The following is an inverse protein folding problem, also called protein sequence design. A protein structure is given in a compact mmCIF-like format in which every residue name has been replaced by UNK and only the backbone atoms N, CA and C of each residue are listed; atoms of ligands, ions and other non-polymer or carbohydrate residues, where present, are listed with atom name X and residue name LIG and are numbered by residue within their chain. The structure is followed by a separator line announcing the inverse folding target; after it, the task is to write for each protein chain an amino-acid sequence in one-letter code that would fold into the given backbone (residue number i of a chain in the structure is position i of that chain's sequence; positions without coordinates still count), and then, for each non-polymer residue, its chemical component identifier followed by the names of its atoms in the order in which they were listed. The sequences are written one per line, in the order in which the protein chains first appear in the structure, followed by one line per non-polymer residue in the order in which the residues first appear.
data_IF_270187423282
#
_entry.id   IF_270187423282
#
_cell.length_a   1.000
_cell.length_b   1.000
_cell.length_c   1.000
_cell.angle_alpha   90.00
_cell.angle_beta   90.00
_cell.angle_gamma   90.00
#
_symmetry.space_group_name_H-M   'P 1'
#
loop_
_entity.id
_entity.type
_entity.pdbx_description
1 polymer ?
#
# COMPACT_ATOMS: atom_id res chain seq x y z
N UNK A 1 -9.08 -2.51 -8.63
CA UNK A 1 -7.39 -2.40 -9.16
C UNK A 1 -6.26 -1.87 -8.65
N UNK A 2 -6.84 -0.24 -8.04
CA UNK A 2 -5.76 0.07 -7.31
C UNK A 2 -6.13 -1.31 -5.97
N UNK A 3 -4.24 -1.63 -5.33
CA UNK A 3 -3.99 -1.82 -4.14
C UNK A 3 -3.21 -1.20 -3.28
N UNK A 4 -3.92 -0.49 -2.11
CA UNK A 4 -3.04 0.74 -1.52
C UNK A 4 -1.69 -0.68 -1.27
N UNK A 5 -0.58 0.36 -1.18
CA UNK A 5 0.99 -0.23 -0.66
C UNK A 5 0.94 -0.13 0.69
N UNK A 6 1.63 -1.06 1.57
CA UNK A 6 2.05 -1.00 3.10
C UNK A 6 2.89 0.63 3.47
N UNK A 7 2.59 1.63 4.15
CA UNK A 7 2.44 2.39 4.56
C UNK A 7 4.09 2.54 4.98
N UNK A 8 5.46 3.20 5.27
CA UNK A 8 6.54 3.26 5.54
C UNK A 8 6.75 3.13 6.95
N UNK A 9 6.72 4.34 7.42
CA UNK A 9 6.94 4.42 9.14
C UNK A 9 8.20 3.92 9.65
N UNK A 10 9.15 3.78 8.86
CA UNK A 10 11.17 3.33 9.42
C UNK A 10 10.74 3.81 11.04
N UNK A 11 11.39 2.79 11.28
CA UNK A 11 12.31 3.09 12.40
C UNK A 11 13.73 3.32 13.14
N UNK A 12 14.06 4.42 11.48
CA UNK A 12 15.78 4.80 11.68
C UNK A 12 15.41 6.07 12.69
N UNK A 13 16.39 6.62 13.44
CA UNK A 13 16.55 7.54 14.53
C UNK A 13 18.48 8.04 13.95
N UNK A 14 19.27 7.21 13.60
CA UNK A 14 20.24 8.20 13.32
C UNK A 14 20.91 7.94 11.91
N UNK A 15 21.99 9.03 11.43
CA UNK A 15 22.57 8.58 10.03
C UNK A 15 22.99 6.98 9.95
N UNK A 16 23.38 6.37 9.16
CA UNK A 16 23.86 5.23 9.06
C UNK A 16 22.98 4.02 9.38
N UNK A 17 22.11 4.35 9.83
CA UNK A 17 20.75 3.26 10.08
C UNK A 17 20.30 2.93 8.90
N UNK A 18 19.86 1.31 8.91
CA UNK A 18 19.00 0.84 7.65
C UNK A 18 17.88 0.30 7.83
N UNK A 19 16.91 0.18 7.20
CA UNK A 19 15.60 -1.04 7.62
C UNK A 19 15.12 -1.65 6.42
N UNK A 20 15.09 -2.67 6.50
CA UNK A 20 14.47 -3.81 5.15
C UNK A 20 12.80 -4.21 5.71
N UNK A 21 12.55 -4.76 5.25
CA UNK A 21 10.72 -4.68 5.40
C UNK A 21 10.47 -5.84 4.32
N UNK A 22 9.97 -6.68 5.38
CA UNK A 22 8.95 -7.86 3.91
C UNK A 22 7.89 -8.22 4.55
N UNK A 23 6.46 -8.30 4.03
CA UNK A 23 5.46 -8.03 4.73
C UNK A 23 4.64 -8.86 3.70
N UNK A 24 3.41 -9.73 4.53
CA UNK A 24 2.50 -10.33 3.76
C UNK A 24 1.28 -10.07 4.24
N UNK A 25 0.24 -9.71 3.10
CA UNK A 25 -1.18 -9.66 3.52
C UNK A 25 -2.25 -10.59 3.06
N UNK A 26 -3.03 -10.87 3.97
CA UNK A 26 -4.44 -11.68 3.94
C UNK A 26 -5.02 -11.29 2.88
N UNK A 27 -4.88 -10.38 1.86
CA UNK A 27 -5.36 -10.19 0.57
C UNK A 27 -4.18 -10.44 -0.90
N UNK A 28 -3.82 -11.57 -0.23
CA UNK A 28 -2.40 -12.18 -1.29
C UNK A 28 -1.40 -11.30 -1.80
N UNK A 29 -1.31 -10.37 -1.29
CA UNK A 29 0.09 -9.17 -1.69
C UNK A 29 0.95 -9.74 -0.98
N UNK A 30 2.38 -9.43 -1.29
CA UNK A 30 3.55 -9.05 -0.64
C UNK A 30 4.62 -7.64 -1.02
N UNK A 31 4.44 -6.79 0.43
CA UNK A 31 5.01 -5.36 0.04
C UNK A 31 6.59 -5.81 0.23
N UNK A 32 7.56 -5.36 0.29
CA UNK A 32 9.12 -5.03 0.26
C UNK A 32 9.19 -4.14 0.22
N UNK A 33 10.27 -3.05 1.12
CA UNK A 33 10.59 -2.06 1.20
C UNK A 33 12.08 -1.98 1.94
N UNK A 34 13.06 -1.01 1.50
CA UNK A 34 14.39 -1.26 2.28
C UNK A 34 14.36 1.06 2.41
N UNK A 35 15.09 1.00 3.69
CA UNK A 35 14.33 2.80 3.77
C UNK A 35 16.70 3.02 4.38
N UNK A 36 17.05 3.91 4.00
CA UNK A 36 18.54 4.16 4.87
C UNK A 36 18.49 5.82 4.90
N UNK A 37 19.33 6.16 6.01
CA UNK A 37 19.62 7.13 6.31
C UNK A 37 21.05 7.96 6.23
N UNK A 38 21.15 8.48 4.70
CA UNK A 38 22.66 8.69 4.32
C UNK A 38 23.19 9.54 5.29
N UNK A 39 22.61 10.61 5.49
CA UNK A 39 22.28 12.35 6.39
C UNK A 39 21.77 11.81 7.53
N UNK A 40 22.24 13.16 8.71
CA UNK A 40 21.57 13.33 9.93
C UNK A 40 19.62 13.61 8.98
N UNK A 41 18.92 13.43 9.71
CA UNK A 41 17.43 13.91 9.04
C UNK A 41 16.76 13.66 7.79
N UNK A 42 17.37 12.71 7.00
CA UNK A 42 17.27 12.66 5.34
C UNK A 42 17.09 10.57 5.71
N UNK A 43 16.13 10.51 5.06
CA UNK A 43 15.98 9.02 4.29
C UNK A 43 15.32 9.02 3.14
N UNK A 44 16.45 8.24 2.44
CA UNK A 44 16.00 7.52 0.88
C UNK A 44 15.43 6.30 1.57
N UNK A 45 14.01 5.82 0.58
CA UNK A 45 13.44 4.54 0.47
C UNK A 45 13.30 3.77 -0.95
N UNK A 46 13.28 2.97 -1.24
CA UNK A 46 12.80 2.20 -2.01
C UNK A 46 11.79 0.71 -1.51
N UNK A 47 10.88 0.67 -2.64
CA UNK A 47 9.63 -0.45 -2.35
C UNK A 47 9.06 -0.51 -3.38
N UNK A 48 8.29 -2.34 -2.99
CA UNK A 48 7.70 -3.16 -4.06
C UNK A 48 6.75 -3.49 -3.75
N UNK A 49 5.82 -3.86 -3.92
CA UNK A 49 4.62 -4.19 -3.69
C UNK A 49 3.79 -5.63 -4.95
N UNK A 50 3.16 -6.27 -4.87
CA UNK A 50 3.54 -7.71 -5.68
C UNK A 50 1.83 -8.18 -5.28
N UNK A 51 0.97 -8.16 -5.63
CA UNK A 51 0.04 -8.79 -6.07
C UNK A 51 -0.49 -9.97 -7.04
N UNK A 52 -0.68 -11.08 -6.40
CA UNK A 52 -0.93 -12.25 -7.66
C UNK A 52 -2.06 -12.42 -7.70
N UNK A 53 -2.56 -13.15 -8.90
CA UNK A 53 -3.45 -13.43 -9.76
C UNK A 53 -4.40 -14.23 -8.63
N UNK A 54 -4.94 -13.51 -7.51
CA UNK A 54 -5.73 -14.72 -6.89
C UNK A 54 -7.87 -14.88 -7.14
N UNK A 55 -8.01 -15.34 -7.63
CA UNK A 55 -9.51 -16.32 -7.41
C UNK A 55 -10.41 -15.63 -6.32
N UNK A 56 -10.77 -14.30 -6.49
CA UNK A 56 -11.65 -13.72 -5.56
C UNK A 56 -13.30 -14.34 -5.46
N UNK A 57 -13.18 -14.94 -4.80
CA UNK A 57 -14.98 -15.44 -4.50
C UNK A 57 -15.27 -17.35 -5.47
N UNK A 58 -16.33 -17.44 -5.16
CA UNK A 58 -17.11 -18.41 -6.01
C UNK A 58 -17.07 -18.50 -7.43
N UNK A 59 -16.77 -17.41 -7.82
CA UNK A 59 -16.52 -17.09 -9.64
C UNK A 59 -15.34 -17.18 -9.80
N UNK A 60 -14.77 -18.64 -10.55
CA UNK A 60 -13.47 -18.71 -10.79
C UNK A 60 -12.70 -17.91 -12.47
N UNK A 61 -14.03 -16.57 -12.63
CA UNK A 61 -13.52 -16.07 -13.99
C UNK A 61 -13.07 -14.50 -13.24
N UNK A 62 -12.78 -14.23 -11.61
CA UNK A 62 -12.85 -12.83 -11.38
C UNK A 62 -11.28 -13.08 -10.73
N UNK A 63 -10.34 -12.10 -11.54
CA UNK A 63 -9.04 -12.04 -11.09
C UNK A 63 -8.51 -10.15 -10.94
N UNK A 64 -7.28 -10.31 -10.02
CA UNK A 64 -7.00 -8.95 -9.95
C UNK A 64 -5.74 -8.84 -9.72
N UNK A 65 -4.49 -8.69 -10.02
CA UNK A 65 -3.54 -8.06 -10.33
C UNK A 65 -2.69 -6.95 -9.75
N UNK A 66 -1.96 -6.65 -8.98
CA UNK A 66 -1.58 -5.27 -9.17
C UNK A 66 0.44 -5.24 -8.67
N UNK A 67 1.24 -5.48 -9.67
CA UNK A 67 2.77 -4.70 -9.19
C UNK A 67 3.23 -3.27 -9.32
N UNK A 68 3.43 -2.65 -8.43
CA UNK A 68 4.43 -1.44 -7.93
C UNK A 68 5.29 -1.01 -7.66
N UNK A 69 6.04 -0.38 -7.51
CA UNK A 69 7.31 0.58 -7.02
C UNK A 69 7.19 1.49 -7.29
N UNK A 70 7.98 2.15 -5.90
CA UNK A 70 8.03 3.76 -5.54
C UNK A 70 8.92 3.39 -5.07
N UNK A 71 9.95 5.07 -5.46
CA UNK A 71 10.78 5.66 -4.21
C UNK A 71 10.78 6.97 -3.67
N UNK A 72 11.31 6.93 -2.31
CA UNK A 72 10.52 8.31 -1.53
C UNK A 72 12.12 8.83 -0.57
N UNK A 73 11.91 10.08 -0.80
CA UNK A 73 12.98 10.76 -0.08
C UNK A 73 12.27 11.61 0.86
N UNK A 74 12.35 11.51 2.58
CA UNK A 74 12.08 12.45 3.68
C UNK A 74 13.01 12.25 4.47
N UNK A 75 12.42 12.52 5.82
CA UNK A 75 12.91 12.85 6.85
C UNK A 75 12.61 12.44 8.31
N UNK A 76 13.38 12.46 9.30
CA UNK A 76 13.23 11.59 10.77
C UNK A 76 13.41 12.42 11.50
N UNK A 77 12.77 12.66 13.06
CA UNK A 77 12.87 13.60 14.11
C UNK A 77 12.48 12.61 15.03
N UNK A 78 13.86 12.10 16.04
CA UNK A 78 13.59 11.50 16.89
C UNK A 78 13.75 12.80 18.20
N UNK A 79 12.56 12.29 19.17
CA UNK A 79 11.51 13.17 20.20
C UNK A 79 11.85 12.65 21.18
N UNK A 80 13.30 12.56 21.59
CA UNK A 80 13.61 11.83 23.27
C UNK A 80 13.56 10.48 23.26
N UNK A 81 13.76 9.50 23.87
CA UNK A 81 13.74 8.51 23.72
C UNK A 81 12.72 7.23 23.37
N UNK A 82 11.49 7.52 22.99
CA UNK A 82 10.18 7.29 23.22
C UNK A 82 9.55 7.40 22.00
N UNK A 83 10.09 8.53 21.08
CA UNK A 83 8.91 9.13 19.99
C UNK A 83 9.66 9.41 19.35
N UNK A 84 9.40 8.97 17.92
CA UNK A 84 10.30 8.94 16.42
C UNK A 84 8.57 9.76 15.45
N UNK A 85 9.11 10.51 14.93
CA UNK A 85 8.15 11.13 13.76
C UNK A 85 9.05 11.43 12.62
N UNK A 86 8.07 11.18 11.66
CA UNK A 86 8.70 11.81 10.22
C UNK A 86 7.70 11.72 8.80
N UNK A 87 8.04 12.12 7.75
CA UNK A 87 8.03 11.82 6.71
C UNK A 87 8.37 11.90 5.29
N UNK A 88 7.67 11.00 4.32
CA UNK A 88 8.31 11.09 2.75
C UNK A 88 7.71 11.65 2.11
N UNK A 89 7.89 11.57 1.06
CA UNK A 89 7.51 12.06 -0.04
C UNK A 89 8.16 11.05 -1.28
N UNK A 90 7.39 11.13 -1.97
CA UNK A 90 7.31 9.44 -2.65
C UNK A 90 7.05 10.11 -4.26
N UNK A 91 7.31 8.80 -5.38
CA UNK A 91 6.93 8.36 -6.57
C UNK A 91 7.15 7.46 -6.95
N UNK A 92 6.02 6.87 -8.27
CA UNK A 92 6.17 5.27 -8.18
C UNK A 92 5.32 5.20 -9.79
N UNK A 93 5.22 3.95 -9.87
CA UNK A 93 4.44 3.24 -10.98
C UNK A 93 3.76 2.12 -10.54
N UNK A 94 2.92 1.54 -11.23
CA UNK A 94 2.15 0.41 -11.21
C UNK A 94 1.15 -0.03 -12.42
N UNK A 95 1.23 -1.25 -12.61
CA UNK A 95 0.56 -1.93 -13.85
C UNK A 95 -0.40 -2.95 -12.78
N UNK A 96 -1.65 -2.35 -13.04
CA UNK A 96 -2.70 -3.28 -12.74
C UNK A 96 -3.58 -4.17 -13.92
N UNK A 97 -4.13 -5.47 -13.64
CA UNK A 97 -4.83 -5.93 -14.71
C UNK A 97 -6.32 -6.51 -13.58
N UNK A 98 -6.95 -6.55 -13.97
CA UNK A 98 -8.67 -7.06 -13.38
C UNK A 98 -9.62 -7.84 -14.37
N UNK A 99 -10.32 -8.60 -13.71
CA UNK A 99 -11.20 -9.26 -15.00
C UNK A 99 -11.85 -9.13 -13.53
N UNK A 100 -13.32 -9.01 -14.48
CA UNK A 100 -14.91 -9.24 -13.05
C UNK A 100 -16.21 -9.41 -14.05
N UNK A 101 -16.94 -9.74 -14.06
CA UNK A 101 -18.49 -9.71 -14.84
C UNK A 101 -18.98 -8.90 -14.16
N UNK A 102 -20.06 -7.90 -15.07
CA UNK A 102 -20.84 -7.17 -14.21
C UNK A 102 -22.04 -7.52 -14.00
N UNK A 103 -22.07 -7.60 -11.94
CA UNK A 103 -23.64 -7.81 -11.43
C UNK A 103 -24.75 -7.51 -12.10
N UNK A 104 -25.45 -7.70 -12.87
CA UNK A 104 -26.31 -6.95 -13.71
C UNK A 104 -27.73 -7.23 -12.50
N UNK A 105 -27.68 -6.74 -11.47
CA UNK A 105 -29.11 -6.58 -10.81
C UNK A 105 -30.20 -5.96 -11.35
N UNK A 106 -30.78 -6.26 -11.92
CA UNK A 106 -32.21 -5.73 -12.60
C UNK A 106 -33.28 -6.29 -12.53
N UNK A 107 -33.81 -6.59 -11.65
CA UNK A 107 -34.91 -7.30 -10.79
C UNK A 107 -36.26 -7.84 -12.13
N UNK A 108 -36.26 -6.66 -13.05
CA UNK A 108 -37.12 -7.08 -13.92
C UNK A 108 -36.93 -7.71 -15.38
N UNK A 109 -35.52 -8.07 -15.80
CA UNK A 109 -35.07 -8.57 -17.13
C UNK A 109 -36.05 -10.14 -17.38
N UNK A 110 -36.87 -9.95 -17.92
CA UNK A 110 -37.56 -11.53 -18.63
C UNK A 110 -36.76 -12.15 -19.80
N UNK A 111 -35.37 -11.44 -19.85
CA UNK A 111 -34.92 -11.93 -20.61
C UNK A 111 -33.68 -12.62 -20.26
N UNK A 112 -32.49 -13.46 -20.80
CA UNK A 112 -31.12 -13.83 -21.07
C UNK A 112 -30.42 -13.04 -20.87
N UNK A 113 -30.29 -12.47 -19.02
CA UNK A 113 -28.91 -11.38 -19.14
C UNK A 113 -27.88 -12.22 -19.09
N UNK A 114 -26.91 -12.02 -20.20
CA UNK A 114 -25.60 -12.06 -20.21
C UNK A 114 -24.99 -11.43 -19.23
N UNK A 115 -24.39 -11.61 -17.90
CA UNK A 115 -23.48 -10.42 -17.20
C UNK A 115 -22.18 -10.16 -18.35
N UNK A 116 -22.09 -8.79 -18.90
CA UNK A 116 -20.35 -8.08 -19.65
C UNK A 116 -19.39 -8.62 -18.92
N UNK A 117 -19.00 -8.90 -19.51
CA UNK A 117 -16.88 -9.15 -19.06
C UNK A 117 -16.37 -7.55 -19.31
N UNK A 118 -15.58 -7.44 -17.90
CA UNK A 118 -14.68 -6.11 -18.25
C UNK A 118 -13.41 -6.98 -17.82
N UNK A 119 -12.45 -6.51 -18.69
CA UNK A 119 -11.14 -6.86 -18.56
C UNK A 119 -10.26 -6.00 -18.78
N UNK A 120 -10.05 -5.31 -17.60
CA UNK A 120 -9.11 -4.41 -17.58
C UNK A 120 -7.68 -4.77 -17.27
N UNK A 121 -6.75 -3.45 -18.14
CA UNK A 121 -5.26 -3.09 -17.91
C UNK A 121 -5.03 -1.97 -17.92
N UNK A 122 -3.91 -1.54 -16.87
CA UNK A 122 -3.66 -0.47 -16.53
C UNK A 122 -2.56 0.07 -16.07
N UNK A 123 -1.84 0.66 -16.34
CA UNK A 123 -0.69 1.36 -16.21
C UNK A 123 -0.73 2.97 -15.49
N UNK A 124 -0.21 3.14 -14.55
CA UNK A 124 -0.38 4.38 -13.73
C UNK A 124 0.77 5.17 -13.03
N UNK A 125 0.58 6.06 -12.92
CA UNK A 125 1.66 6.69 -11.78
C UNK A 125 1.34 7.06 -10.76
N UNK A 126 1.72 7.34 -9.24
CA UNK A 126 1.57 7.64 -8.26
C UNK A 126 2.47 8.73 -7.85
N UNK A 127 2.06 9.49 -7.17
CA UNK A 127 2.58 10.19 -5.92
C UNK A 127 2.50 10.14 -4.84
N UNK A 128 2.75 10.17 -3.69
CA UNK A 128 2.97 10.25 -2.46
C UNK A 128 3.26 11.20 -1.22
N UNK A 129 2.58 11.66 -0.19
CA UNK A 129 3.01 12.19 0.31
C UNK A 129 2.73 11.25 1.96
N UNK A 130 3.40 11.19 3.01
CA UNK A 130 3.48 10.38 3.91
C UNK A 130 3.77 10.90 5.49
N UNK A 131 3.08 11.27 6.50
CA UNK A 131 3.27 11.08 7.70
C UNK A 131 3.77 10.44 8.71
N UNK A 132 4.25 10.15 9.48
CA UNK A 132 4.15 8.96 10.47
C UNK A 132 4.69 9.46 11.92
N UNK A 133 3.59 8.86 12.98
CA UNK A 133 4.75 8.76 14.54
C UNK A 133 4.59 7.61 14.98
N UNK A 134 5.58 6.92 15.72
CA UNK A 134 6.13 6.18 16.26
C UNK A 134 6.49 6.36 17.89
N UNK A 135 6.05 5.54 18.94
CA UNK A 135 5.90 5.50 20.07
C UNK A 135 6.48 4.29 20.36
N UNK A 136 7.55 4.21 21.10
CA UNK A 136 8.55 3.19 21.93
C UNK A 136 8.51 3.02 22.90
N UNK A 137 7.53 2.47 23.62
CA UNK A 137 7.07 2.62 25.19
C UNK A 137 8.01 1.05 25.92
N UNK A 138 8.92 0.77 25.41
CA UNK A 138 9.76 -0.54 25.54
C UNK A 138 10.66 -0.85 24.60
N UNK A 139 12.04 -1.35 24.92
CA UNK A 139 12.94 -1.84 23.96
C UNK A 139 12.50 -3.20 23.26
N UNK A 140 11.18 -3.67 23.60
CA UNK A 140 10.97 -5.34 23.19
C UNK A 140 9.53 -4.60 21.98
N UNK A 141 8.86 -3.54 22.19
CA UNK A 141 7.46 -2.70 21.90
C UNK A 141 7.67 -2.09 21.16
N UNK A 142 7.26 -1.74 19.64
CA UNK A 142 6.63 -0.52 19.08
C UNK A 142 5.26 0.16 18.77
N UNK A 143 4.66 0.74 18.32
CA UNK A 143 3.90 0.96 17.42
C UNK A 143 3.75 2.30 17.00
N UNK A 144 2.75 2.73 15.64
CA UNK A 144 2.90 3.94 15.41
C UNK A 144 1.78 3.95 14.34
N UNK A 145 1.65 5.30 13.91
CA UNK A 145 0.43 5.79 12.98
C UNK A 145 1.26 6.30 11.97
N UNK A 146 0.49 6.01 10.45
CA UNK A 146 0.83 6.45 9.26
C UNK A 146 -0.25 7.01 8.68
N UNK A 147 -0.25 8.51 8.09
CA UNK A 147 -0.83 8.64 7.56
C UNK A 147 -0.28 9.46 5.74
N UNK A 148 -0.92 8.39 4.62
CA UNK A 148 -0.51 8.45 3.36
C UNK A 148 -1.61 9.39 2.50
N UNK A 149 -1.39 10.35 1.72
CA UNK A 149 -2.07 10.59 0.41
C UNK A 149 -1.48 10.41 -0.59
N UNK A 150 -2.26 9.65 -1.70
CA UNK A 150 -1.53 9.06 -2.74
C UNK A 150 -2.73 9.57 -4.15
N UNK A 151 -1.86 10.33 -4.60
CA UNK A 151 -2.25 10.64 -5.87
C UNK A 151 -1.88 10.29 -7.25
N UNK A 152 -3.58 9.31 -8.03
CA UNK A 152 -3.26 8.15 -8.83
C UNK A 152 -3.00 8.66 -10.09
N UNK A 153 -1.98 8.81 -10.95
CA UNK A 153 -2.55 9.64 -12.84
C UNK A 153 -2.46 8.37 -13.77
N UNK A 154 -3.50 7.79 -13.96
CA UNK A 154 -4.05 7.38 -15.02
C UNK A 154 -3.53 7.31 -16.30
N UNK A 155 -2.44 6.32 -17.08
CA UNK A 155 -1.91 7.40 -17.85
C UNK A 155 -2.28 6.02 -19.37
N UNK A 156 -2.41 5.08 -19.09
CA UNK A 156 -2.85 4.37 -20.00
C UNK A 156 -4.01 2.48 -19.25
N UNK A 157 -5.19 3.79 -19.97
CA UNK A 157 -6.23 2.07 -19.01
C UNK A 157 -7.14 1.42 -20.77
N UNK A 158 -7.35 0.68 -20.15
CA UNK A 158 -7.93 -0.12 -21.35
C UNK A 158 -8.89 -1.27 -20.63
N UNK A 159 -10.28 -1.38 -21.45
CA UNK A 159 -11.15 -2.44 -21.22
C UNK A 159 -11.74 -3.06 -22.58
N UNK A 160 -11.68 -4.21 -22.38
CA UNK A 160 -11.50 -5.33 -23.19
C UNK A 160 -10.16 -4.56 -24.49
N UNK A 161 -9.45 -3.61 -24.35
CA UNK A 161 -8.27 -3.28 -25.22
C UNK A 161 -8.97 -1.89 -26.11
N UNK A 162 -10.00 -1.41 -25.17
CA UNK A 162 -10.86 -0.51 -25.77
C UNK A 162 -10.17 0.91 -24.99
N UNK A 163 -9.29 1.82 -24.94
CA UNK A 163 -9.00 2.81 -24.25
C UNK A 163 -10.55 3.64 -23.20
N UNK A 164 -10.12 4.02 -22.14
CA UNK A 164 -11.05 4.33 -20.90
C UNK A 164 -10.47 5.77 -20.53
N UNK A 165 -11.54 6.97 -20.62
CA UNK A 165 -10.63 8.09 -19.87
C UNK A 165 -10.53 7.98 -18.44
N UNK A 166 -9.86 8.08 -17.73
CA UNK A 166 -9.88 8.47 -16.12
C UNK A 166 -9.14 9.40 -15.63
N UNK A 167 -9.96 10.61 -15.17
CA UNK A 167 -9.46 11.63 -13.77
C UNK A 167 -8.59 11.01 -12.51
N UNK A 168 -7.44 12.02 -12.58
CA UNK A 168 -6.69 11.73 -11.40
C UNK A 168 -7.24 11.67 -10.42
N UNK A 169 -6.80 10.48 -9.23
CA UNK A 169 -7.64 10.31 -8.37
C UNK A 169 -6.88 10.08 -6.88
N UNK A 170 -7.45 10.78 -5.99
CA UNK A 170 -6.67 11.08 -4.90
C UNK A 170 -7.31 10.15 -3.64
N UNK A 171 -6.14 9.84 -3.10
CA UNK A 171 -6.63 8.63 -1.83
C UNK A 171 -5.94 8.77 -0.44
N UNK A 172 -6.77 8.75 0.62
CA UNK A 172 -6.12 8.66 2.31
C UNK A 172 -6.19 7.39 2.50
N UNK A 173 -4.71 7.03 3.20
CA UNK A 173 -4.06 5.73 3.36
C UNK A 173 -3.73 5.86 4.96
N UNK A 174 -4.64 5.90 6.08
CA UNK A 174 -4.14 5.34 7.28
C UNK A 174 -3.49 3.95 7.30
N UNK A 175 -2.71 3.94 8.22
CA UNK A 175 -2.19 2.53 8.32
C UNK A 175 -1.86 2.56 9.78
N UNK A 176 -2.01 1.62 11.02
CA UNK A 176 -1.68 1.58 12.05
C UNK A 176 -0.69 0.14 12.12
N UNK A 177 0.16 0.54 13.14
CA UNK A 177 1.31 -0.81 12.95
C UNK A 177 1.75 -1.12 14.28
N UNK A 178 1.90 -2.53 14.72
CA UNK A 178 2.95 -2.85 15.61
C UNK A 178 4.36 -3.59 15.20
N UNK A 179 5.21 -3.42 16.23
CA UNK A 179 6.42 -3.97 16.18
C UNK A 179 6.98 -4.79 17.61
N UNK A 180 7.50 -6.04 17.25
CA UNK A 180 7.64 -7.10 18.77
C UNK A 180 9.20 -7.09 18.61
N UNK A 181 10.00 -6.64 18.95
CA UNK A 181 11.38 -7.09 19.04
C UNK A 181 11.88 -8.47 20.20
N UNK A 182 11.89 -9.65 19.57
CA UNK A 182 12.80 -10.71 20.38
C UNK A 182 13.94 -10.52 20.94
N UNK A 183 14.43 -10.60 22.23
CA UNK A 183 15.18 -10.25 23.21
C UNK A 183 16.47 -11.10 22.41
N UNK A 184 16.09 -12.54 21.85
CA UNK A 184 17.44 -13.32 21.44
C UNK A 184 18.33 -12.93 20.22
N UNK A 185 18.08 -12.07 19.68
CA UNK A 185 18.45 -11.27 18.51
C UNK A 185 19.26 -9.84 18.16
N UNK A 186 18.67 -9.28 19.94
CA UNK A 186 19.70 -7.75 20.02
C UNK A 186 18.52 -6.80 18.99
N UNK A 187 17.81 -6.70 18.74
CA UNK A 187 16.35 -6.05 17.51
C UNK A 187 17.34 -6.23 16.23
N UNK A 188 17.69 -6.99 16.12
CA UNK A 188 17.79 -7.55 14.46
C UNK A 188 16.69 -7.79 13.35
N UNK A 189 16.11 -8.83 14.10
CA UNK A 189 15.20 -8.96 13.45
C UNK A 189 13.52 -8.64 14.28
N UNK A 190 12.66 -8.04 13.65
CA UNK A 190 11.41 -7.86 14.60
C UNK A 190 10.04 -8.32 13.61
N UNK A 191 9.04 -8.02 14.48
CA UNK A 191 7.86 -8.93 13.88
C UNK A 191 6.88 -8.41 13.93
N UNK A 192 6.19 -7.22 12.86
CA UNK A 192 4.99 -6.34 12.32
C UNK A 192 4.16 -7.14 12.11
N UNK A 193 2.60 -6.39 13.09
CA UNK A 193 1.50 -6.40 12.28
C UNK A 193 1.21 -5.05 11.78
N UNK A 194 0.63 -5.17 10.78
CA UNK A 194 0.25 -3.81 10.38
C UNK A 194 -1.64 -3.85 9.67
N UNK A 195 -2.19 -2.72 10.33
CA UNK A 195 -3.93 -2.90 9.96
C UNK A 195 -4.03 -1.15 8.81
N UNK A 196 -4.67 -1.40 7.68
CA UNK A 196 -4.58 -0.13 6.89
C UNK A 196 -5.62 -0.26 5.94
N UNK A 197 -5.98 1.22 5.49
CA UNK A 197 -6.95 1.28 4.54
C UNK A 197 -6.75 2.08 3.54
N UNK A 198 -7.13 2.10 2.88
CA UNK A 198 -7.28 3.07 1.41
C UNK A 198 -8.69 3.59 0.59
N UNK A 199 -9.17 5.08 0.75
CA UNK A 199 -10.50 5.44 0.40
C UNK A 199 -9.89 6.55 -0.36
N UNK A 200 -11.25 7.30 -1.69
CA UNK A 200 -10.83 8.05 -2.17
C UNK A 200 -11.42 9.28 -2.03
N UNK A 201 -11.02 10.23 -2.24
CA UNK A 201 -11.35 11.64 -1.56
C UNK A 201 -13.16 12.00 -2.28
N UNK A 202 -14.16 12.14 -1.88
CA UNK A 202 -15.21 13.13 -2.37
C UNK A 202 -15.74 11.35 -2.90
N UNK A 203 -15.49 10.22 -2.93
CA UNK A 203 -16.50 9.31 -3.16
C UNK A 203 -17.07 8.42 -2.43
N UNK A 204 -18.26 8.11 -2.98
CA UNK A 204 -19.24 7.86 -2.16
C UNK A 204 -19.61 6.52 -2.49
N UNK A 205 -19.36 4.76 -2.79
CA UNK A 205 -19.91 4.11 -3.43
C UNK A 205 -21.40 3.87 -3.60
N UNK A 206 -22.19 4.18 -2.33
CA UNK A 206 -23.60 4.15 -2.18
C UNK A 206 -24.62 5.37 -3.02
N UNK A 207 -23.75 6.34 -3.49
CA UNK A 207 -24.59 7.28 -4.37
C UNK A 207 -23.83 7.16 -5.88
N UNK A 208 -22.78 6.31 -6.16
CA UNK A 208 -22.20 6.71 -7.22
C UNK A 208 -23.22 5.96 -8.32
N UNK A 209 -24.01 6.59 -9.05
CA UNK A 209 -25.15 6.56 -10.00
C UNK A 209 -24.35 5.69 -11.09
N UNK A 210 -23.20 5.81 -11.73
CA UNK A 210 -22.83 4.84 -12.71
C UNK A 210 -21.65 3.67 -12.02
N UNK A 211 -22.93 2.57 -12.08
CA UNK A 211 -22.01 1.22 -11.74
C UNK A 211 -21.27 0.82 -12.92
N UNK A 212 -21.54 1.41 -13.79
CA UNK A 212 -20.25 1.05 -15.54
C UNK A 212 -19.49 1.58 -15.44
N UNK A 213 -19.17 2.54 -15.20
CA UNK A 213 -17.82 3.64 -14.42
C UNK A 213 -16.10 2.67 -14.63
N UNK A 214 -15.76 2.81 -15.71
CA UNK A 214 -14.67 1.78 -15.35
C UNK A 214 -13.41 2.20 -14.48
N UNK A 215 -13.41 3.56 -13.95
CA UNK A 215 -12.78 4.10 -13.19
C UNK A 215 -13.04 3.91 -11.77
N UNK A 216 -14.12 2.86 -11.59
CA UNK A 216 -15.16 2.72 -9.99
C UNK A 216 -14.25 1.79 -9.59
N UNK A 217 -13.61 0.96 -9.64
CA UNK A 217 -12.69 0.08 -9.46
C UNK A 217 -11.18 0.51 -9.22
N UNK A 218 -10.79 1.88 -9.11
CA UNK A 218 -10.18 2.30 -8.81
C UNK A 218 -10.20 3.43 -7.29
N UNK A 219 -11.93 3.66 -7.50
CA UNK A 219 -12.03 4.09 -6.59
C UNK A 219 -12.41 3.56 -5.14
N UNK A 220 -12.97 2.54 -5.46
CA UNK A 220 -13.56 1.70 -4.20
C UNK A 220 -12.24 1.64 -3.07
N UNK A 221 -12.73 1.33 -1.98
CA UNK A 221 -11.96 1.47 -0.52
C UNK A 221 -11.63 -0.14 -0.61
N UNK A 222 -10.23 -0.02 0.19
CA UNK A 222 -9.51 -1.16 0.49
C UNK A 222 -9.44 -0.94 1.55
N UNK A 223 -9.15 -2.46 2.11
CA UNK A 223 -8.29 -2.52 3.93
C UNK A 223 -7.75 -3.79 3.52
N UNK A 224 -6.64 -3.88 4.39
CA UNK A 224 -5.56 -4.71 4.60
C UNK A 224 -5.54 -5.25 5.82
N UNK A 225 -5.00 -6.64 6.39
CA UNK A 225 -4.37 -6.58 7.62
C UNK A 225 -2.86 -7.35 6.84
N UNK A 226 -1.50 -6.88 7.54
CA UNK A 226 -0.53 -7.60 6.80
C UNK A 226 0.64 -7.91 8.51
N UNK A 227 1.28 -9.51 8.16
CA UNK A 227 1.96 -9.68 8.96
C UNK A 227 3.23 -9.61 8.27
N UNK A 228 4.71 -8.94 8.72
CA UNK A 228 5.79 -8.65 8.05
C UNK A 228 7.22 -8.76 9.63
N UNK A 229 8.12 -8.65 8.64
CA UNK A 229 9.80 -8.78 8.99
C UNK A 229 9.93 -7.21 8.75
N UNK A 230 10.92 -6.73 10.35
CA UNK A 230 11.56 -5.45 9.74
C UNK A 230 13.20 -6.34 10.12
N UNK A 231 14.06 -6.13 9.08
CA UNK A 231 15.55 -6.41 9.34
C UNK A 231 16.55 -5.14 9.30
N UNK A 232 17.07 -4.80 10.02
CA UNK A 232 18.25 -3.79 10.86
C UNK A 232 19.48 -4.08 10.44
N UNK A 233 19.82 -3.87 8.87
CA UNK A 233 21.22 -4.21 8.94
C UNK A 233 22.55 -3.43 9.53
N UNK A 234 22.21 -2.38 10.03
CA UNK A 234 23.04 -1.59 10.81
C UNK A 234 24.00 -2.09 11.77
N UNK A 235 22.87 -2.90 12.82
CA UNK A 235 23.16 -3.76 14.31
C UNK A 235 24.33 -4.67 13.77
N UNK A 236 24.26 -5.14 12.42
CA UNK A 236 25.34 -6.29 12.28
C UNK A 236 26.68 -5.60 12.34
N UNK A 237 26.44 -4.38 12.12
CA UNK A 237 28.28 -3.84 11.78
C UNK A 237 28.74 -2.74 13.72
N UNK A 238 27.49 -2.74 14.21
CA UNK A 238 27.47 -1.97 15.55
C UNK A 238 28.65 -2.89 16.57
N UNK A 239 28.69 -4.05 16.45
CA UNK A 239 29.07 -5.25 17.43
C UNK A 239 30.36 -4.98 17.58
N UNK A 240 31.46 -4.59 16.49
CA UNK A 240 32.85 -4.63 16.72
C UNK A 240 33.23 -2.87 17.31
#
# INVERSE_FOLDING_TARGET
MYVPMQGAAPEIRAKGEAEATASWSLTNRVDFSATYSPLSHLLVRAAASLKGSGHSGSDSASYAQNNQYELAVGTYWPLGKHWLLGGLAGFGQAHAKAQYADDGHTLLHLGAYQPRQHLFDAIYSKYSGEAYATWQPSPAVSMGLSYRLVQLRLTDVTDQGVPVQAAPILRSEPMLYFRFRPTSNDGLLQLQLAIGGSTTFKYNEQTATDKDDPARQFKVGRSYVSLGLAFYPHMLWKKN
#
